data_IF_718461463745
#
_entry.id   IF_718461463745
#
_cell.length_a   1.000
_cell.length_b   1.000
_cell.length_c   1.000
_cell.angle_alpha   90.00
_cell.angle_beta   90.00
_cell.angle_gamma   90.00
#
_symmetry.space_group_name_H-M   'P 1'
#
loop_
_entity.id
_entity.type
_entity.pdbx_description
1 polymer ?
#
# COMPACT_ATOMS: atom_id res chain seq x y z
N UNK A 1 4.41 -6.88 22.95
CA UNK A 1 4.16 -5.48 22.07
C UNK A 1 2.93 -6.09 21.29
N UNK A 2 1.74 -5.13 20.86
CA UNK A 2 0.81 -5.74 19.72
C UNK A 2 0.24 -4.66 19.27
N UNK A 3 0.06 -5.04 17.41
CA UNK A 3 -0.12 -4.09 16.87
C UNK A 3 -1.73 -4.22 15.77
N UNK A 4 -2.37 -3.62 15.73
CA UNK A 4 -3.25 -3.43 14.87
C UNK A 4 -3.08 -2.98 13.44
N UNK A 5 -3.39 -3.59 12.33
CA UNK A 5 -3.52 -3.05 11.21
C UNK A 5 -4.94 -2.88 10.47
N UNK A 6 -5.48 -1.49 9.60
CA UNK A 6 -6.20 -1.59 9.52
C UNK A 6 -6.50 -1.85 8.27
N UNK A 7 -6.92 -3.21 7.64
CA UNK A 7 -6.81 -3.53 6.10
C UNK A 7 -8.39 -3.90 5.54
N UNK A 8 -9.57 -3.43 5.75
CA UNK A 8 -11.05 -3.50 5.31
C UNK A 8 -11.61 -2.57 4.45
N UNK A 9 -10.62 -1.69 3.66
CA UNK A 9 -10.76 -0.57 2.50
C UNK A 9 -10.72 -1.79 1.80
N UNK A 10 -11.91 -1.23 0.74
CA UNK A 10 -12.21 -1.55 -0.77
C UNK A 10 -11.54 -1.16 -2.02
N UNK A 11 -10.38 -0.14 -1.51
CA UNK A 11 -9.63 0.39 -2.65
C UNK A 11 -10.73 1.32 -3.78
N UNK A 12 -11.26 1.65 -4.08
CA UNK A 12 -11.88 1.52 -4.95
C UNK A 12 -10.94 2.17 -6.52
N UNK A 13 -10.68 3.44 -6.08
CA UNK A 13 -9.94 4.17 -6.79
C UNK A 13 -8.81 3.86 -7.41
N UNK A 14 -8.49 2.16 -6.70
CA UNK A 14 -7.58 1.42 -7.89
C UNK A 14 -8.16 0.32 -8.38
N UNK A 15 -9.07 0.53 -8.67
CA UNK A 15 -10.28 -0.76 -9.39
C UNK A 15 -9.55 -0.48 -10.89
N UNK A 16 -9.62 -1.47 -12.09
CA UNK A 16 -10.16 -2.57 -11.27
C UNK A 16 -9.25 -3.67 -10.75
N UNK A 17 -8.16 -3.21 -10.67
CA UNK A 17 -7.10 -4.04 -9.98
C UNK A 17 -7.03 -4.15 -8.57
N UNK A 18 -7.93 -3.36 -8.17
CA UNK A 18 -9.21 -3.53 -6.22
C UNK A 18 -9.70 -4.93 -6.17
N UNK A 19 -10.44 -5.48 -7.79
CA UNK A 19 -11.62 -5.79 -7.64
C UNK A 19 -11.53 -7.72 -7.56
N UNK A 20 -10.04 -7.89 -7.75
CA UNK A 20 -9.77 -9.35 -8.09
C UNK A 20 -8.75 -9.47 -6.98
N UNK A 21 -8.49 -8.75 -6.36
CA UNK A 21 -6.78 -8.75 -5.29
C UNK A 21 -7.03 -7.04 -3.78
N UNK A 22 -7.14 -7.89 -2.99
CA UNK A 22 -7.03 -6.76 -1.71
C UNK A 22 -5.51 -5.86 -1.83
N UNK A 23 -5.81 -4.30 -1.60
CA UNK A 23 -4.25 -3.73 -1.49
C UNK A 23 -3.71 -3.89 -1.18
N UNK A 24 -3.80 -4.05 0.08
CA UNK A 24 -2.64 -5.10 1.22
C UNK A 24 -1.54 -6.16 0.06
N UNK A 25 -2.42 -6.97 -0.91
CA UNK A 25 -1.59 -7.84 -1.38
C UNK A 25 -0.61 -7.00 -2.86
N UNK A 26 -1.13 -6.09 -2.98
CA UNK A 26 -0.36 -5.53 -4.52
C UNK A 26 1.26 -5.60 -4.12
N UNK A 27 1.93 -5.94 -5.10
CA UNK A 27 2.99 -5.92 -5.22
C UNK A 27 3.92 -5.14 -5.09
N UNK A 28 4.98 -4.12 -4.22
CA UNK A 28 5.63 -3.24 -3.86
C UNK A 28 6.91 -3.54 -4.60
N UNK A 29 7.62 -3.59 -5.45
CA UNK A 29 8.67 -4.16 -6.17
C UNK A 29 9.15 -5.77 -5.83
N UNK A 30 8.01 -6.62 -6.14
CA UNK A 30 7.53 -7.17 -5.93
C UNK A 30 7.07 -8.42 -4.73
N UNK A 31 7.18 -7.44 -3.85
CA UNK A 31 6.79 -7.76 -2.74
C UNK A 31 5.72 -7.52 -1.84
N UNK A 32 4.60 -7.99 -1.80
CA UNK A 32 3.21 -7.64 -1.59
C UNK A 32 3.45 -6.31 0.01
N UNK A 33 3.05 -5.21 0.00
CA UNK A 33 2.87 -4.14 0.84
C UNK A 33 2.15 -4.86 2.20
N UNK A 34 1.48 -5.98 2.76
CA UNK A 34 1.54 -6.22 3.83
C UNK A 34 2.77 -6.70 4.42
N UNK A 35 3.51 -7.61 3.21
CA UNK A 35 4.96 -8.33 3.60
C UNK A 35 5.98 -7.15 4.26
N UNK A 36 5.77 -6.13 3.61
CA UNK A 36 6.72 -4.76 4.08
C UNK A 36 6.39 -4.56 5.15
N UNK A 37 4.87 -4.19 5.80
CA UNK A 37 4.41 -4.03 7.19
C UNK A 37 5.11 -5.05 7.91
N UNK A 38 4.51 -6.23 7.89
CA UNK A 38 5.09 -7.42 9.21
C UNK A 38 6.65 -7.48 9.11
N UNK A 39 7.68 -7.37 8.21
CA UNK A 39 9.29 -7.10 8.27
C UNK A 39 9.53 -6.50 9.18
N UNK A 40 8.84 -4.93 9.18
CA UNK A 40 9.30 -4.11 9.66
C UNK A 40 8.74 -3.82 11.56
N UNK A 41 7.07 -4.35 11.20
CA UNK A 41 6.83 -4.69 12.59
C UNK A 41 7.83 -5.46 13.68
N UNK A 42 8.15 -6.35 13.22
CA UNK A 42 8.99 -7.93 13.66
C UNK A 42 10.54 -7.34 13.33
N UNK A 43 10.70 -6.52 12.61
CA UNK A 43 12.14 -6.12 13.10
C UNK A 43 12.22 -5.19 14.34
N UNK A 44 11.22 -4.21 14.91
CA UNK A 44 10.98 -3.09 15.83
C UNK A 44 10.61 -4.26 17.22
N UNK A 45 10.11 -5.48 16.99
CA UNK A 45 9.82 -5.91 18.10
C UNK A 45 8.66 -6.28 18.51
N UNK A 46 7.65 -5.97 17.37
CA UNK A 46 6.02 -7.12 17.40
C UNK A 46 5.93 -8.29 17.32
N UNK A 47 5.33 -9.14 18.16
CA UNK A 47 5.27 -10.19 18.53
C UNK A 47 3.86 -10.44 17.28
N UNK A 48 2.66 -9.95 17.80
CA UNK A 48 1.57 -10.37 17.36
C UNK A 48 0.73 -9.15 16.28
N UNK A 49 0.46 -9.54 15.42
CA UNK A 49 -0.27 -8.43 14.59
C UNK A 49 -1.91 -9.04 14.56
N UNK A 50 -2.68 -8.14 14.73
CA UNK A 50 -4.34 -8.26 14.72
C UNK A 50 -4.39 -7.46 13.28
N UNK A 51 -4.97 -8.06 12.45
CA UNK A 51 -5.30 -7.78 10.84
C UNK A 51 -7.11 -7.18 11.26
N UNK A 52 -7.61 -6.12 10.91
CA UNK A 52 -8.78 -5.63 11.13
C UNK A 52 -9.21 -5.57 9.54
N UNK A 53 -9.72 -6.31 9.06
CA UNK A 53 -9.93 -7.08 7.88
C UNK A 53 -11.64 -6.62 7.32
N UNK A 54 -12.11 -6.93 5.97
CA UNK A 54 -13.52 -7.67 6.10
C UNK A 54 -13.21 -9.47 5.15
N UNK A 55 -14.24 -10.00 5.19
CA UNK A 55 -14.21 -11.10 4.89
C UNK A 55 -13.58 -11.75 3.93
N UNK A 56 -13.50 -10.79 2.50
CA UNK A 56 -13.01 -11.50 1.66
C UNK A 56 -11.55 -11.45 1.32
N UNK A 57 -10.89 -10.11 2.03
CA UNK A 57 -9.19 -9.52 2.43
C UNK A 57 -8.68 -10.92 3.22
N UNK A 58 -9.77 -11.21 3.96
CA UNK A 58 -9.12 -12.63 5.27
C UNK A 58 -8.64 -13.49 4.39
N UNK A 59 -9.85 -14.24 3.26
CA UNK A 59 -9.93 -15.13 2.63
C UNK A 59 -8.70 -15.29 1.41
N UNK A 60 -7.66 -13.95 0.93
CA UNK A 60 -7.13 -13.53 0.28
C UNK A 60 -5.31 -13.96 1.24
N UNK A 61 -5.64 -13.20 2.03
CA UNK A 61 -4.63 -13.01 3.13
C UNK A 61 -4.11 -14.55 3.55
N UNK A 62 -5.19 -15.61 3.94
CA UNK A 62 -4.97 -16.90 4.44
C UNK A 62 -4.86 -17.78 3.27
N UNK A 63 -4.35 -17.01 2.12
CA UNK A 63 -4.00 -18.49 1.33
C UNK A 63 -2.40 -17.66 0.63
N UNK A 64 -1.91 -16.23 1.28
CA UNK A 64 -0.44 -16.22 0.87
C UNK A 64 0.30 -17.37 2.24
N UNK A 65 1.87 -17.61 2.16
CA UNK A 65 2.55 -17.90 2.94
C UNK A 65 3.01 -17.00 4.24
N UNK A 66 2.80 -17.73 5.14
CA UNK A 66 2.65 -16.95 6.60
C UNK A 66 4.10 -15.57 6.68
N UNK A 67 3.97 -14.79 7.01
CA UNK A 67 5.58 -13.74 7.72
C UNK A 67 6.59 -14.76 7.79
N UNK A 68 7.49 -14.51 6.89
CA UNK A 68 8.96 -15.72 7.65
C UNK A 68 9.64 -14.50 8.49
N UNK A 69 8.90 -13.61 9.19
CA UNK A 69 9.56 -12.74 10.35
C UNK A 69 9.27 -13.21 11.80
N UNK A 70 8.41 -14.41 12.18
CA UNK A 70 8.23 -14.73 13.36
C UNK A 70 6.91 -13.90 14.29
N UNK A 71 6.41 -12.75 13.44
CA UNK A 71 5.20 -12.26 13.82
C UNK A 71 3.95 -13.52 13.45
N UNK A 72 3.39 -13.21 14.68
CA UNK A 72 2.07 -13.84 14.93
C UNK A 72 1.10 -12.87 14.41
N UNK A 73 0.26 -13.50 13.56
CA UNK A 73 -0.95 -13.13 12.56
C UNK A 73 -2.24 -13.49 13.48
N UNK A 74 -3.18 -12.34 14.04
CA UNK A 74 -4.55 -12.77 14.35
C UNK A 74 -5.91 -11.94 13.17
N UNK A 75 -6.71 -12.03 13.19
CA UNK A 75 -7.74 -11.35 12.71
C UNK A 75 -8.87 -11.22 13.34
N UNK A 76 -9.13 -9.20 12.95
CA UNK A 76 -10.41 -8.81 13.46
C UNK A 76 -11.19 -8.83 12.39
N UNK A 77 -12.66 -9.47 12.12
CA UNK A 77 -13.56 -9.72 10.72
C UNK A 77 -14.62 -8.25 11.09
N UNK A 78 -14.59 -7.57 10.00
CA UNK A 78 -15.78 -6.75 10.35
C UNK A 78 -16.59 -7.06 9.58
N UNK A 79 -18.59 -6.57 10.10
CA UNK A 79 -19.63 -7.01 9.85
C UNK A 79 -19.58 -6.76 8.43
N UNK A 80 -20.41 -7.69 7.82
CA UNK A 80 -21.06 -7.37 6.46
C UNK A 80 -21.73 -6.33 6.21
N UNK A 81 -21.46 -5.59 5.29
CA UNK A 81 -22.58 -4.31 4.53
C UNK A 81 -22.06 -3.32 5.75
N UNK A 82 -21.65 -3.46 6.57
CA UNK A 82 -21.71 -2.13 7.45
C UNK A 82 -20.22 -1.90 7.66
N UNK A 83 -19.40 -1.12 7.11
CA UNK A 83 -18.35 -0.86 7.36
C UNK A 83 -18.37 0.17 8.55
N UNK A 84 -17.00 0.13 9.49
CA UNK A 84 -17.50 0.49 10.79
C UNK A 84 -16.36 1.67 11.09
N UNK A 85 -16.21 2.39 9.79
CA UNK A 85 -15.29 3.19 9.46
C UNK A 85 -13.65 2.95 10.02
N UNK A 86 -12.66 4.31 10.03
CA UNK A 86 -10.96 3.79 11.00
C UNK A 86 -11.67 3.41 12.34
N UNK A 87 -12.09 3.99 13.14
CA UNK A 87 -11.92 4.08 14.88
C UNK A 87 -13.02 2.87 15.21
N UNK A 88 -14.33 2.27 14.37
CA UNK A 88 -14.96 1.15 14.56
C UNK A 88 -14.06 -0.29 14.58
N UNK A 89 -13.01 -0.43 13.78
CA UNK A 89 -12.09 -1.38 14.15
C UNK A 89 -11.33 -2.18 15.47
N UNK A 90 -10.53 -0.40 15.32
CA UNK A 90 -10.06 -0.04 16.74
C UNK A 90 -10.91 -0.44 17.87
N UNK A 91 -11.63 -0.28 18.00
CA UNK A 91 -12.79 -0.39 19.13
C UNK A 91 -12.99 -2.01 19.17
N UNK A 92 -13.17 -2.81 17.80
CA UNK A 92 -13.92 -4.41 18.00
C UNK A 92 -12.94 -5.23 18.06
N UNK A 93 -11.37 -4.21 18.06
CA UNK A 93 -10.11 -4.75 18.23
C UNK A 93 -9.95 -5.08 19.91
N UNK A 94 -10.35 -4.08 20.79
CA UNK A 94 -10.06 -3.90 22.01
C UNK A 94 -9.92 -5.46 22.81
N UNK A 95 -10.98 -6.54 22.92
CA UNK A 95 -10.81 -8.12 23.58
C UNK A 95 -9.49 -8.95 22.87
N UNK A 96 -8.86 -8.62 21.97
CA UNK A 96 -8.08 -9.06 21.35
C UNK A 96 -6.66 -8.37 21.47
N UNK A 97 -6.46 -7.14 21.30
CA UNK A 97 -5.67 -5.96 22.08
C UNK A 97 -5.43 -6.19 23.41
N UNK A 98 -6.67 -6.17 24.50
CA UNK A 98 -6.36 -5.72 25.86
C UNK A 98 -6.06 -4.28 26.41
N UNK A 99 -5.89 -4.11 27.52
CA UNK A 99 -5.68 -3.02 28.66
C UNK A 99 -4.43 -2.64 29.35
N UNK A 100 -3.31 -3.80 29.11
CA UNK A 100 -2.39 -3.53 30.05
C UNK A 100 -1.33 -2.79 29.57
N UNK A 101 -1.00 -2.68 28.31
CA UNK A 101 0.08 -1.93 27.51
C UNK A 101 0.07 -1.26 26.24
N UNK A 102 0.08 -0.01 25.61
CA UNK A 102 -0.17 0.80 24.97
C UNK A 102 0.13 -0.76 23.10
N UNK A 103 -0.30 -0.26 22.79
CA UNK A 103 -0.35 -0.77 21.46
C UNK A 103 -0.64 -0.12 19.95
N UNK A 104 0.78 -0.26 18.84
CA UNK A 104 0.40 0.22 17.64
C UNK A 104 -0.89 -0.07 16.43
N UNK A 105 -1.30 1.12 15.97
CA UNK A 105 -1.95 0.94 15.16
C UNK A 105 -1.41 1.73 13.60
N UNK A 106 -1.91 0.58 12.88
CA UNK A 106 -1.47 1.01 11.19
C UNK A 106 -2.64 0.99 10.17
N UNK A 107 -2.41 2.15 9.26
CA UNK A 107 -3.48 1.92 8.07
C UNK A 107 -2.73 0.86 7.26
N UNK A 108 -3.38 0.25 6.32
CA UNK A 108 -2.73 -0.76 5.72
C UNK A 108 -2.04 -0.91 4.12
N UNK A 109 -2.38 0.40 4.10
CA UNK A 109 -2.76 0.82 2.96
C UNK A 109 -1.35 1.63 2.62
N UNK A 110 -0.75 1.85 3.36
CA UNK A 110 0.65 3.09 3.04
C UNK A 110 1.51 2.63 2.76
N UNK A 111 2.81 2.72 2.47
CA UNK A 111 4.41 2.53 2.35
C UNK A 111 4.54 3.23 3.27
N UNK A 112 5.39 3.14 4.49
CA UNK A 112 6.26 4.06 5.56
C UNK A 112 7.21 3.25 6.12
N UNK A 113 8.20 3.52 5.71
CA UNK A 113 9.71 3.65 7.05
C UNK A 113 9.42 4.15 7.95
N UNK A 114 8.84 3.76 9.38
CA UNK A 114 8.94 4.17 10.32
C UNK A 114 9.61 3.47 11.61
N UNK A 115 10.15 4.24 12.15
CA UNK A 115 11.03 3.62 13.59
C UNK A 115 9.39 3.44 14.15
N UNK A 116 8.56 2.15 14.97
CA UNK A 116 8.08 2.02 15.81
C UNK A 116 8.43 2.10 17.27
N UNK A 117 9.41 1.38 17.33
CA UNK A 117 10.03 1.72 18.66
C UNK A 117 10.22 2.75 18.72
N UNK A 118 11.40 3.99 18.26
CA UNK A 118 10.94 5.11 18.73
C UNK A 118 9.96 6.03 18.68
N UNK A 119 8.73 5.45 17.91
CA UNK A 119 7.43 5.75 17.92
C UNK A 119 6.59 5.70 19.81
N UNK A 120 6.76 4.48 19.71
CA UNK A 120 6.36 4.17 21.30
C UNK A 120 7.07 4.33 22.69
N UNK A 121 8.61 4.84 22.23
CA UNK A 121 9.77 5.27 23.22
C UNK A 121 9.17 6.53 23.60
N UNK A 122 8.42 7.43 22.53
CA UNK A 122 7.88 9.07 22.77
C UNK A 122 6.60 8.59 23.07
N UNK A 123 5.84 8.14 22.96
CA UNK A 123 4.30 7.65 23.54
C UNK A 123 4.55 7.39 25.44
N UNK A 124 5.91 6.58 25.78
CA UNK A 124 5.62 6.21 27.26
C UNK A 124 6.66 6.87 27.99
N UNK A 125 7.52 8.16 27.15
CA UNK A 125 7.72 9.44 27.98
C UNK A 125 6.61 10.49 27.96
N UNK A 126 5.39 10.26 27.47
CA UNK A 126 4.48 11.29 27.45
C UNK A 126 3.28 10.70 28.55
N UNK A 127 2.83 11.87 28.73
CA UNK A 127 1.24 10.94 29.28
C UNK A 127 -0.14 11.04 28.20
N UNK A 128 0.70 10.98 26.66
CA UNK A 128 -0.31 11.01 25.41
C UNK A 128 -1.27 9.65 25.52
N UNK A 129 -2.58 9.81 25.18
CA UNK A 129 -3.85 8.47 24.54
C UNK A 129 -3.11 8.32 23.29
N UNK A 130 -2.74 9.14 22.61
CA UNK A 130 -2.30 8.87 21.09
C UNK A 130 -0.89 9.34 20.63
N UNK A 131 -0.03 9.14 20.06
CA UNK A 131 1.19 9.63 19.72
C UNK A 131 1.19 8.69 18.28
N UNK A 132 0.73 10.09 17.38
CA UNK A 132 0.98 9.65 16.16
C UNK A 132 2.24 10.63 15.13
N UNK A 133 3.01 9.26 14.01
CA UNK A 133 3.32 9.57 13.05
C UNK A 133 3.46 10.67 12.35
N UNK A 134 3.79 11.49 11.84
CA UNK A 134 4.14 12.57 10.91
C UNK A 134 4.98 12.53 9.71
N UNK A 135 4.44 13.06 8.97
CA UNK A 135 5.52 13.35 7.38
C UNK A 135 5.02 13.98 6.98
N UNK A 136 6.15 15.28 6.26
CA UNK A 136 5.98 16.18 5.43
C UNK A 136 5.55 16.08 4.04
N UNK A 137 4.73 16.90 3.10
CA UNK A 137 4.04 16.68 1.91
C UNK A 137 3.95 17.98 1.48
N UNK A 138 3.98 18.25 -0.02
CA UNK A 138 3.98 19.35 -0.42
C UNK A 138 2.06 19.99 -0.54
N UNK A 139 1.47 19.00 -0.96
CA UNK A 139 0.18 19.55 -1.03
C UNK A 139 -0.66 18.61 0.60
N UNK A 140 -1.33 19.07 1.39
CA UNK A 140 -1.49 18.17 2.05
C UNK A 140 -3.04 18.19 2.56
N UNK A 141 -3.95 18.47 1.31
CA UNK A 141 -5.09 18.68 1.38
C UNK A 141 -5.63 17.38 1.26
N UNK A 142 -5.30 16.08 1.20
CA UNK A 142 -6.23 14.84 0.78
C UNK A 142 -5.93 13.73 2.24
N UNK A 143 -5.33 14.88 2.94
CA UNK A 143 -4.51 14.19 4.04
C UNK A 143 -5.31 15.30 5.37
N UNK A 144 -5.25 14.11 6.66
CA UNK A 144 -5.21 14.46 8.36
C UNK A 144 -4.36 15.17 8.85
N UNK A 145 -4.11 16.59 8.61
CA UNK A 145 -3.27 17.79 9.74
C UNK A 145 -2.96 17.64 10.21
N UNK A 146 -1.76 17.78 10.77
CA UNK A 146 -1.44 18.21 12.32
C UNK A 146 -0.54 19.40 12.56
N UNK A 147 -1.07 20.40 13.33
CA UNK A 147 -0.23 21.12 13.86
C UNK A 147 0.22 21.20 15.10
N UNK A 148 1.76 21.11 15.37
CA UNK A 148 2.48 21.15 16.70
C UNK A 148 2.78 22.34 17.46
N UNK A 149 2.55 22.18 18.47
CA UNK A 149 3.38 23.68 19.21
C UNK A 149 4.77 22.65 20.51
N UNK A 150 4.87 23.27 21.13
CA UNK A 150 5.56 23.13 22.39
C UNK A 150 6.22 21.55 22.49
N UNK A 151 7.25 21.07 22.59
CA UNK A 151 7.23 19.93 23.15
C UNK A 151 6.32 18.58 21.92
N UNK A 152 6.36 18.86 20.82
CA UNK A 152 6.00 17.81 19.92
C UNK A 152 4.27 18.07 20.21
N UNK A 153 3.41 18.13 20.99
CA UNK A 153 1.83 18.24 21.26
C UNK A 153 1.33 18.37 19.90
N UNK A 154 0.39 17.89 19.57
CA UNK A 154 -0.66 18.47 18.59
C UNK A 154 -1.91 19.14 19.26
N UNK A 155 -1.74 20.42 18.55
CA UNK A 155 -2.48 21.75 19.06
C UNK A 155 -3.25 21.51 18.12
N UNK A 156 -3.47 21.39 17.13
CA UNK A 156 -5.24 21.37 15.83
C UNK A 156 -4.72 19.54 15.42
N UNK A 157 -5.70 19.57 14.88
CA UNK A 157 -5.93 18.36 14.02
C UNK A 157 -6.96 18.04 13.32
N UNK A 158 -7.00 18.53 11.78
CA UNK A 158 -8.35 18.51 11.24
C UNK A 158 -8.03 17.59 9.64
N UNK A 159 -8.93 17.17 9.67
CA UNK A 159 -9.37 15.99 8.30
C UNK A 159 -9.32 16.45 7.12
N UNK A 160 -8.59 15.96 6.34
CA UNK A 160 -8.90 16.33 4.71
C UNK A 160 -9.26 18.39 4.53
N UNK A 161 -8.81 18.64 5.43
CA UNK A 161 -8.39 20.84 5.35
C UNK A 161 -9.04 21.08 3.64
N UNK A 162 -9.65 22.08 3.56
CA UNK A 162 -9.78 22.77 2.07
C UNK A 162 -8.44 23.78 1.79
N UNK A 163 -8.11 23.55 0.57
CA UNK A 163 -6.86 23.68 -0.16
C UNK A 163 -6.82 25.38 0.35
N UNK A 164 -5.27 25.52 1.27
CA UNK A 164 -4.73 26.80 1.19
C UNK A 164 -5.30 27.18 2.87
N UNK A 165 -6.38 26.35 3.74
CA UNK A 165 -6.75 26.41 5.06
C UNK A 165 -6.02 25.06 5.64
N UNK A 166 -4.96 24.52 4.89
CA UNK A 166 -4.03 23.55 6.35
C UNK A 166 -3.21 24.42 7.26
N UNK A 167 -3.33 23.52 8.26
CA UNK A 167 -2.36 24.51 9.22
C UNK A 167 -0.74 24.43 9.37
N UNK A 168 -0.65 23.21 8.78
CA UNK A 168 0.79 23.16 7.86
C UNK A 168 0.81 22.08 7.34
N UNK A 169 1.86 21.26 6.72
CA UNK A 169 2.37 20.66 5.58
C UNK A 169 2.55 19.26 6.62
N UNK A 170 2.28 19.14 7.63
CA UNK A 170 2.55 17.68 8.46
C UNK A 170 1.26 16.59 8.28
N UNK A 171 1.35 15.93 7.97
CA UNK A 171 -0.16 14.63 7.79
C UNK A 171 0.60 13.67 8.70
N UNK A 172 -0.60 12.99 9.16
CA UNK A 172 -0.96 11.80 9.35
C UNK A 172 -0.05 10.75 8.58
N UNK A 173 0.19 9.87 8.69
CA UNK A 173 1.69 8.94 8.08
C UNK A 173 0.73 7.60 8.19
N UNK A 174 -0.68 7.38 8.66
CA UNK A 174 -0.94 6.24 9.24
C UNK A 174 -0.61 5.73 9.82
N UNK A 175 0.02 5.65 10.78
CA UNK A 175 0.70 5.18 12.10
C UNK A 175 0.76 5.63 13.12
N UNK A 176 0.21 5.34 14.55
CA UNK A 176 -0.11 5.50 15.66
C UNK A 176 0.35 4.68 16.77
N UNK A 177 0.38 5.03 17.99
CA UNK A 177 0.44 4.63 19.99
C UNK A 177 -0.06 5.04 19.84
N UNK A 178 -1.52 4.31 20.36
CA UNK A 178 -2.49 4.34 21.50
C UNK A 178 -2.29 3.93 22.82
N UNK A 179 -2.87 4.46 23.72
CA UNK A 179 -3.23 4.07 24.83
C UNK A 179 -4.51 3.06 24.83
N UNK A 180 -4.80 2.21 26.03
CA UNK A 180 -5.81 1.58 26.27
C UNK A 180 -7.40 2.34 26.22
N UNK A 181 -6.75 3.89 26.76
CA UNK A 181 -8.14 4.75 27.01
C UNK A 181 -8.61 5.19 25.97
N UNK A 182 -7.79 4.76 24.67
CA UNK A 182 -8.34 5.21 23.74
C UNK A 182 -9.65 4.24 23.37
N UNK A 183 -9.69 3.51 23.74
CA UNK A 183 -11.08 2.58 23.35
C UNK A 183 -12.21 3.06 24.38
N UNK A 184 -12.56 3.68 25.25
CA UNK A 184 -13.48 4.68 25.88
C UNK A 184 -13.84 5.65 24.93
N UNK A 185 -13.24 6.30 24.29
CA UNK A 185 -13.47 7.55 23.57
C UNK A 185 -14.31 6.91 21.95
N UNK A 186 -14.25 5.54 21.91
CA UNK A 186 -14.76 5.06 20.54
C UNK A 186 -15.63 4.43 21.01
N UNK A 187 -16.55 5.17 20.53
CA UNK A 187 -18.96 4.73 20.61
C UNK A 187 -18.37 3.19 19.58
N UNK A 188 -19.40 2.25 20.39
CA UNK A 188 -19.42 1.08 19.93
C UNK A 188 -20.85 0.94 19.13
N UNK A 189 -21.06 -0.02 18.41
CA UNK A 189 -22.14 -0.44 17.17
C UNK A 189 -22.20 0.29 16.25
N UNK A 190 -21.60 1.81 15.95
CA UNK A 190 -21.66 2.31 14.46
C UNK A 190 -20.47 2.51 14.03
N UNK A 191 -20.30 3.06 12.37
CA UNK A 191 -19.58 3.62 12.18
C UNK A 191 -18.88 4.69 12.78
N UNK A 192 -17.13 4.92 12.96
CA UNK A 192 -16.47 5.81 13.19
C UNK A 192 -15.47 6.27 12.73
N UNK A 193 -15.26 7.73 12.49
CA UNK A 193 -14.47 8.24 12.11
C UNK A 193 -13.27 8.20 13.50
N UNK A 194 -11.89 8.03 13.46
CA UNK A 194 -10.78 7.80 14.29
C UNK A 194 -10.50 9.72 13.90
N UNK A 195 -10.37 9.91 12.35
CA UNK A 195 -9.43 11.48 12.71
C UNK A 195 -10.74 12.27 13.02
N UNK A 196 -11.70 12.27 12.59
CA UNK A 196 -12.83 13.24 12.57
C UNK A 196 -13.18 13.33 14.09
N UNK A 197 -14.00 12.52 14.79
CA UNK A 197 -14.58 11.97 16.11
C UNK A 197 -13.99 11.69 17.42
N UNK A 198 -12.25 11.22 17.03
CA UNK A 198 -11.80 10.74 18.32
C UNK A 198 -10.43 11.55 18.75
N UNK A 199 -10.09 11.48 17.34
CA UNK A 199 -8.78 12.33 17.61
C UNK A 199 -9.14 13.88 18.12
N UNK A 200 -10.06 14.71 17.70
CA UNK A 200 -10.10 16.19 18.23
C UNK A 200 -10.65 15.95 19.44
N UNK A 201 -11.20 15.13 20.08
CA UNK A 201 -11.21 15.12 22.18
C UNK A 201 -9.72 14.74 22.60
N UNK A 202 -9.46 13.95 21.74
CA UNK A 202 -7.50 13.48 22.11
C UNK A 202 -6.87 14.98 22.11
N UNK A 203 -7.01 16.10 21.14
CA UNK A 203 -6.37 17.09 20.94
C UNK A 203 -6.93 18.04 21.82
N UNK A 204 -8.10 17.91 22.01
CA UNK A 204 -8.81 19.07 22.85
C UNK A 204 -8.57 18.74 24.38
N UNK A 205 -8.12 17.68 24.87
CA UNK A 205 -7.66 16.93 26.62
C UNK A 205 -5.81 17.26 26.28
N UNK A 206 -5.19 18.06 25.35
CA UNK A 206 -3.86 18.06 25.57
C UNK A 206 -3.60 16.67 25.62
N UNK A 207 -3.71 15.39 24.86
CA UNK A 207 -3.15 13.76 25.40
C UNK A 207 -2.39 13.46 23.68
N UNK A 208 -2.52 14.20 23.03
CA UNK A 208 -1.99 13.91 21.67
C UNK A 208 -0.75 14.65 21.43
N UNK A 209 0.04 13.40 20.68
CA UNK A 209 1.96 14.19 20.83
C UNK A 209 1.71 13.51 19.41
N UNK A 210 3.05 14.37 18.30
CA UNK A 210 3.40 14.30 17.28
C UNK A 210 4.51 13.45 17.35
N UNK A 211 5.37 12.74 16.28
CA UNK A 211 6.26 12.23 16.14
C UNK A 211 6.72 12.09 14.28
N UNK A 212 7.62 13.17 14.23
CA UNK A 212 7.91 13.23 12.70
C UNK A 212 8.91 11.88 12.29
N UNK A 213 8.32 11.36 11.67
CA UNK A 213 9.07 10.19 10.42
C UNK A 213 10.33 10.54 9.96
N UNK A 214 11.51 9.90 9.30
CA UNK A 214 12.59 10.40 8.94
C UNK A 214 12.61 9.20 8.02
N UNK A 215 12.31 8.83 6.18
CA UNK A 215 12.75 7.70 5.66
C UNK A 215 10.94 7.96 4.12
N UNK A 216 10.89 6.76 3.41
CA UNK A 216 10.06 6.64 2.39
C UNK A 216 9.14 6.71 2.55
N UNK A 217 7.63 7.72 2.23
CA UNK A 217 6.72 7.55 2.78
C UNK A 217 5.62 7.59 1.64
N UNK A 218 4.87 6.60 1.24
CA UNK A 218 3.83 6.86 -0.11
C UNK A 218 2.56 6.36 0.37
N UNK A 219 1.27 7.13 -0.21
CA UNK A 219 0.25 7.01 -0.17
C UNK A 219 0.18 5.78 -1.77
N UNK A 220 -0.55 4.68 -1.64
CA UNK A 220 -0.66 3.81 -2.99
C UNK A 220 -2.19 3.74 -3.25
N UNK A 221 -2.74 5.04 -2.70
CA UNK A 221 -4.59 5.03 -3.25
C UNK A 221 -5.24 5.66 -4.87
N UNK A 222 -3.82 5.50 -5.50
CA UNK A 222 -4.18 5.68 -7.05
C UNK A 222 -3.02 4.81 -7.77
N UNK A 223 -3.55 4.30 -9.22
CA UNK A 223 -2.83 3.89 -10.05
C UNK A 223 -1.30 4.41 -10.37
N UNK A 224 -1.21 5.70 -10.51
CA UNK A 224 0.03 6.55 -10.47
C UNK A 224 0.46 7.06 -9.28
N UNK A 225 0.04 7.13 -8.14
CA UNK A 225 0.60 6.93 -6.82
C UNK A 225 1.47 5.19 -6.67
N UNK A 226 0.38 4.48 -7.04
CA UNK A 226 1.43 3.08 -7.15
C UNK A 226 2.30 2.95 -7.92
N UNK A 227 2.61 3.44 -9.19
CA UNK A 227 3.34 3.64 -10.00
C UNK A 227 4.99 4.14 -9.47
N UNK A 228 4.51 5.36 -9.16
CA UNK A 228 5.51 6.36 -8.24
C UNK A 228 5.92 5.42 -7.13
N UNK A 229 5.38 5.18 -6.15
CA UNK A 229 5.80 4.29 -5.01
C UNK A 229 6.47 3.10 -5.47
N UNK A 230 6.61 1.82 -6.42
CA UNK A 230 7.15 1.13 -7.04
C UNK A 230 8.42 1.60 -7.30
N UNK A 231 8.42 3.15 -8.19
CA UNK A 231 9.85 3.47 -8.90
C UNK A 231 10.95 4.12 -7.54
N UNK A 232 9.84 4.92 -6.65
CA UNK A 232 11.32 5.49 -5.75
C UNK A 232 11.29 4.58 -4.95
N UNK A 233 11.01 3.25 -4.52
CA UNK A 233 11.61 2.32 -3.97
C UNK A 233 12.20 1.49 -4.60
N UNK A 234 12.10 1.50 -6.03
CA UNK A 234 13.15 0.38 -6.58
C UNK A 234 14.47 1.42 -6.40
N UNK A 235 14.55 2.78 -6.47
CA UNK A 235 15.49 3.14 -6.43
C UNK A 235 16.10 3.11 -5.21
N UNK A 236 15.38 3.48 -4.08
CA UNK A 236 16.53 2.61 -2.63
C UNK A 236 16.69 1.53 -2.81
N UNK A 237 16.30 0.23 -3.05
CA UNK A 237 16.71 -0.84 -3.31
C UNK A 237 18.06 -1.33 -4.29
N UNK A 238 17.93 -0.78 -5.62
CA UNK A 238 18.70 -1.39 -7.06
C UNK A 238 20.52 -1.34 -7.07
N UNK A 239 20.47 -0.07 -5.49
CA UNK A 239 21.95 -0.23 -5.79
C UNK A 239 22.39 -1.67 -4.93
N UNK A 240 21.57 -2.33 -4.61
CA UNK A 240 22.05 -3.76 -4.38
C UNK A 240 21.71 -4.81 -5.46
N UNK A 241 21.20 -4.44 -6.33
CA UNK A 241 20.84 -5.79 -7.38
C UNK A 241 22.06 -6.06 -8.27
N UNK A 242 22.02 -7.71 -8.75
CA UNK A 242 23.17 -8.16 -9.48
C UNK A 242 22.90 -8.39 -10.35
N UNK A 243 24.10 -8.56 -11.61
CA UNK A 243 23.83 -8.16 -12.61
C UNK A 243 23.02 -8.60 -13.40
N UNK A 244 22.49 -8.08 -14.88
CA UNK A 244 21.39 -8.49 -15.55
C UNK A 244 22.02 -9.65 -16.12
N UNK A 245 20.30 -10.78 -16.47
CA UNK A 245 20.24 -11.74 -16.84
C UNK A 245 21.55 -11.83 -17.80
N UNK A 246 22.59 -12.82 -18.43
CA UNK A 246 22.64 -12.73 -19.71
C UNK A 246 21.64 -13.40 -20.63
N UNK A 247 21.94 -12.66 -21.79
CA UNK A 247 20.90 -13.04 -23.00
C UNK A 247 20.94 -11.61 -24.11
N UNK A 248 20.34 -12.20 -25.30
CA UNK A 248 20.19 -11.16 -26.47
C UNK A 248 19.42 -10.22 -26.37
N UNK A 249 19.09 -9.89 -25.00
CA UNK A 249 18.25 -8.58 -25.04
C UNK A 249 18.56 -7.36 -24.27
N UNK A 250 18.14 -6.12 -24.29
CA UNK A 250 18.70 -4.98 -23.64
C UNK A 250 17.66 -4.92 -21.94
N UNK A 251 18.83 -4.49 -21.07
CA UNK A 251 18.27 -4.02 -19.80
C UNK A 251 18.60 -2.43 -19.32
N UNK A 252 17.42 -1.87 -19.50
CA UNK A 252 17.90 -0.42 -18.73
C UNK A 252 17.44 -0.41 -17.54
N UNK A 253 18.63 -0.70 -16.83
CA UNK A 253 18.34 -0.06 -15.25
C UNK A 253 17.63 1.52 -14.99
N UNK A 254 16.95 1.77 -13.40
CA UNK A 254 16.38 0.50 -12.58
C UNK A 254 15.16 -0.39 -13.26
N UNK A 255 15.66 -1.58 -12.78
CA UNK A 255 15.03 -2.89 -13.15
C UNK A 255 14.44 -3.98 -11.86
N UNK A 256 13.25 -4.62 -11.56
CA UNK A 256 13.44 -5.56 -10.65
C UNK A 256 12.68 -6.88 -11.40
N UNK A 257 13.36 -7.77 -11.20
CA UNK A 257 13.08 -9.28 -12.28
C UNK A 257 12.73 -10.25 -10.87
N UNK A 258 11.75 -10.97 -10.66
CA UNK A 258 11.43 -11.95 -10.20
C UNK A 258 12.40 -13.50 -10.37
N UNK A 259 11.89 -14.06 -9.53
CA UNK A 259 12.07 -15.91 -9.95
C UNK A 259 11.31 -16.58 -11.47
N UNK A 260 11.89 -16.28 -12.07
CA UNK A 260 11.13 -17.45 -13.25
C UNK A 260 11.06 -16.62 -14.48
N UNK A 261 11.28 -15.46 -14.46
CA UNK A 261 10.81 -14.44 -15.42
C UNK A 261 11.87 -14.73 -16.66
N UNK A 262 11.29 -14.59 -17.93
CA UNK A 262 11.50 -15.24 -18.90
C UNK A 262 11.63 -14.36 -19.96
N UNK A 263 12.56 -13.80 -21.06
CA UNK A 263 12.76 -12.56 -21.62
C UNK A 263 13.39 -13.23 -23.50
N UNK A 264 12.50 -13.00 -24.38
CA UNK A 264 12.33 -13.40 -25.81
C UNK A 264 13.46 -12.21 -26.30
N UNK A 265 14.22 -12.40 -27.59
CA UNK A 265 15.55 -11.73 -27.82
C UNK A 265 15.35 -10.59 -28.12
N UNK A 266 16.02 -9.10 -28.80
CA UNK A 266 15.74 -8.10 -28.88
C UNK A 266 14.57 -7.15 -28.23
N UNK A 267 14.47 -7.81 -26.99
CA UNK A 267 13.34 -7.26 -25.98
C UNK A 267 14.29 -6.16 -25.23
N UNK A 268 13.83 -5.17 -24.82
CA UNK A 268 14.21 -3.84 -24.09
C UNK A 268 13.67 -3.48 -22.67
N UNK A 269 14.18 -4.00 -21.82
CA UNK A 269 13.41 -4.41 -20.45
C UNK A 269 13.74 -2.69 -19.36
N UNK A 270 13.04 -1.73 -18.83
CA UNK A 270 13.53 -0.65 -18.39
C UNK A 270 13.56 0.66 -19.18
N UNK A 271 13.58 2.08 -18.54
CA UNK A 271 13.63 1.60 -17.06
C UNK A 271 12.60 2.09 -16.49
N UNK A 272 12.44 1.58 -15.05
CA UNK A 272 11.82 1.34 -14.48
C UNK A 272 10.37 0.01 -14.68
N UNK A 273 10.68 -0.85 -14.61
CA UNK A 273 10.37 -2.31 -15.00
C UNK A 273 10.25 -3.09 -14.14
N UNK A 274 9.23 -3.58 -13.46
CA UNK A 274 9.29 -4.47 -12.59
C UNK A 274 8.16 -5.59 -12.93
N UNK A 275 9.12 -6.51 -12.90
CA UNK A 275 8.37 -7.54 -13.54
C UNK A 275 8.21 -9.20 -12.31
N UNK A 276 6.96 -9.72 -12.04
CA UNK A 276 6.59 -9.95 -10.79
C UNK A 276 7.16 -12.04 -11.28
N UNK A 277 6.65 -12.75 -10.16
CA UNK A 277 7.15 -13.94 -10.38
C UNK A 277 6.47 -14.73 -11.50
N UNK A 278 7.79 -15.71 -12.74
CA UNK A 278 7.31 -16.37 -13.54
C UNK A 278 6.55 -15.61 -14.69
N UNK A 279 6.55 -14.03 -14.92
CA UNK A 279 6.38 -13.86 -16.04
C UNK A 279 7.05 -13.28 -17.72
N UNK A 280 6.31 -14.02 -18.48
CA UNK A 280 7.32 -14.67 -19.74
C UNK A 280 6.94 -13.02 -20.73
N UNK A 281 8.04 -12.88 -20.77
CA UNK A 281 7.79 -11.89 -22.16
C UNK A 281 8.63 -12.70 -23.44
N UNK A 282 7.64 -12.60 -24.51
CA UNK A 282 8.14 -12.64 -25.73
C UNK A 282 9.25 -11.70 -25.99
N UNK A 283 9.47 -12.00 -28.15
CA UNK A 283 10.38 -11.05 -28.34
C UNK A 283 10.53 -9.73 -28.88
N UNK A 284 11.02 -8.95 -29.37
CA UNK A 284 10.92 -7.32 -29.40
C UNK A 284 10.08 -6.84 -28.48
N UNK A 285 9.96 -6.70 -27.71
CA UNK A 285 9.31 -6.50 -26.50
C UNK A 285 9.58 -5.26 -25.86
N UNK A 286 9.00 -4.26 -25.63
CA UNK A 286 9.83 -2.98 -25.43
C UNK A 286 8.75 -2.66 -24.14
N UNK A 287 9.58 -2.81 -22.39
CA UNK A 287 8.29 -2.64 -21.02
C UNK A 287 9.35 -1.39 -20.15
N UNK A 288 8.95 -0.26 -20.02
CA UNK A 288 8.93 0.74 -19.32
C UNK A 288 8.44 1.51 -18.27
N UNK A 289 8.64 2.05 -17.35
CA UNK A 289 7.96 2.33 -16.58
C UNK A 289 6.45 1.89 -15.79
N UNK A 290 6.53 0.57 -15.87
CA UNK A 290 5.45 -0.30 -15.89
C UNK A 290 5.74 -1.70 -14.60
N UNK A 291 4.54 -1.95 -13.99
CA UNK A 291 4.88 -2.77 -13.63
C UNK A 291 3.63 -4.39 -13.71
N UNK A 292 4.13 -5.29 -13.47
CA UNK A 292 3.91 -6.23 -14.48
C UNK A 292 3.76 -7.33 -12.92
N UNK A 293 2.51 -7.90 -12.38
CA UNK A 293 2.41 -8.87 -11.80
C UNK A 293 2.68 -10.04 -12.00
N UNK A 294 2.58 -11.36 -10.96
CA UNK A 294 3.07 -12.98 -11.32
C UNK A 294 2.33 -13.57 -12.20
N UNK A 295 3.30 -14.30 -13.49
CA UNK A 295 2.09 -15.31 -14.29
C UNK A 295 1.63 -14.40 -15.67
N UNK A 296 1.94 -12.94 -15.57
CA UNK A 296 1.37 -12.44 -16.80
C UNK A 296 2.16 -13.01 -17.87
N UNK A 297 1.57 -12.75 -19.47
CA UNK A 297 2.63 -13.16 -20.63
C UNK A 297 2.31 -12.00 -21.41
N UNK A 298 3.20 -12.06 -21.85
CA UNK A 298 3.60 -10.36 -22.98
C UNK A 298 3.79 -10.99 -24.28
N UNK A 299 3.11 -10.90 -25.00
CA UNK A 299 3.31 -11.44 -26.86
C UNK A 299 4.88 -10.77 -27.00
N UNK A 300 4.94 -11.00 -28.42
CA UNK A 300 5.66 -10.74 -29.49
C UNK A 300 5.25 -9.41 -29.97
N UNK A 301 6.29 -8.51 -30.26
CA UNK A 301 6.56 -7.24 -30.77
C UNK A 301 5.09 -6.17 -29.70
N UNK A 302 4.93 -6.53 -28.68
CA UNK A 302 4.01 -5.64 -27.50
C UNK A 302 5.23 -4.33 -27.39
N UNK A 303 4.24 -3.30 -26.91
CA UNK A 303 4.64 -2.11 -26.32
C UNK A 303 4.11 -1.55 -24.93
N UNK A 304 4.86 -1.93 -23.98
CA UNK A 304 4.35 -1.05 -22.63
C UNK A 304 4.75 0.30 -22.24
N UNK A 305 4.05 0.71 -21.60
CA UNK A 305 4.26 2.07 -21.28
C UNK A 305 3.69 2.45 -20.24
N UNK A 306 4.12 2.66 -18.63
CA UNK A 306 3.53 3.55 -18.22
C UNK A 306 2.38 2.75 -17.13
N UNK A 307 2.62 1.63 -17.33
CA UNK A 307 0.99 0.38 -17.26
C UNK A 307 1.03 -0.31 -16.38
N UNK A 308 -0.12 -0.89 -15.75
CA UNK A 308 0.12 -2.22 -14.75
C UNK A 308 -0.57 -3.18 -15.34
N UNK A 309 -0.09 -4.30 -15.45
CA UNK A 309 -0.49 -5.53 -15.77
C UNK A 309 -0.78 -6.67 -14.29
N UNK A 310 -2.25 -6.83 -14.31
CA UNK A 310 -2.28 -8.06 -13.73
C UNK A 310 -1.83 -9.20 -13.32
N UNK A 311 -2.29 -10.09 -12.76
CA UNK A 311 -1.45 -11.65 -12.36
C UNK A 311 -2.21 -12.14 -13.56
N UNK A 312 -1.35 -12.85 -13.93
CA UNK A 312 -1.93 -13.79 -14.88
C UNK A 312 -3.03 -13.11 -15.92
N UNK A 313 -2.44 -11.90 -16.36
CA UNK A 313 -2.89 -11.37 -17.73
C UNK A 313 -2.25 -12.00 -18.77
N UNK A 314 -3.00 -11.93 -20.02
CA UNK A 314 -2.08 -12.32 -21.46
C UNK A 314 -2.15 -11.21 -22.11
N UNK A 315 -1.30 -10.55 -22.77
CA UNK A 315 -1.24 -9.49 -23.98
C UNK A 315 -0.97 -10.36 -25.24
N UNK A 316 -1.77 -9.87 -25.84
CA UNK A 316 -1.36 -10.72 -26.97
C UNK A 316 -0.34 -9.93 -28.47
N UNK A 317 0.19 -10.50 -29.37
CA UNK A 317 1.10 -10.13 -30.35
C UNK A 317 0.94 -8.66 -30.62
N UNK A 318 1.71 -8.19 -30.88
CA UNK A 318 1.58 -6.58 -31.60
C UNK A 318 0.96 -5.54 -30.61
N UNK A 319 0.20 -6.00 -29.48
CA UNK A 319 -0.70 -4.82 -28.86
C UNK A 319 0.22 -3.57 -28.40
N UNK A 320 -0.13 -2.58 -27.88
CA UNK A 320 0.75 -1.26 -27.69
C UNK A 320 -0.14 -0.88 -26.51
N UNK A 321 0.30 -0.67 -25.46
CA UNK A 321 -0.41 -0.67 -23.91
C UNK A 321 0.09 1.04 -23.56
N UNK A 322 -0.90 2.07 -23.42
CA UNK A 322 -0.56 3.42 -23.53
C UNK A 322 -0.36 4.03 -21.87
N UNK A 323 0.13 4.95 -21.39
CA UNK A 323 0.38 5.10 -20.19
C UNK A 323 -0.82 5.14 -19.28
N UNK A 324 -0.44 5.07 -17.71
CA UNK A 324 -1.82 4.75 -17.24
C UNK A 324 -2.40 3.54 -17.34
N UNK A 325 -2.31 2.54 -18.12
CA UNK A 325 -3.42 1.72 -18.95
C UNK A 325 -3.56 0.88 -17.62
N UNK A 326 -4.44 -0.02 -17.22
CA UNK A 326 -4.88 -0.90 -15.89
C UNK A 326 -5.32 -2.09 -16.74
N UNK A 327 -4.71 -3.02 -16.98
CA UNK A 327 -4.91 -5.02 -17.49
C UNK A 327 -5.41 -5.60 -16.18
N UNK A 328 -5.69 -5.74 -15.53
CA UNK A 328 -6.61 -6.75 -14.06
C UNK A 328 -6.12 -8.20 -14.46
N UNK A 329 -6.43 -8.81 -13.63
CA UNK A 329 -6.14 -10.02 -13.23
C UNK A 329 -6.61 -10.90 -14.14
N UNK A 330 -5.98 -11.84 -14.98
CA UNK A 330 -6.58 -12.97 -15.90
C UNK A 330 -7.03 -12.16 -16.85
N UNK A 331 -7.43 -11.12 -17.14
CA UNK A 331 -7.52 -10.76 -18.63
C UNK A 331 -6.93 -10.32 -19.60
N UNK A 332 -7.31 -10.69 -20.84
CA UNK A 332 -6.46 -10.75 -22.29
C UNK A 332 -6.91 -9.58 -23.33
N UNK A 333 -6.16 -9.54 -23.93
CA UNK A 333 -5.94 -8.39 -25.07
C UNK A 333 -5.66 -9.07 -26.17
N UNK A 334 -6.06 -9.22 -26.66
CA UNK A 334 -6.22 -10.11 -28.43
C UNK A 334 -4.60 -9.02 -28.74
N UNK A 335 -4.36 -9.83 -29.83
CA UNK A 335 -3.37 -9.23 -30.80
C UNK A 335 -4.14 -8.21 -31.57
N UNK A 336 -2.91 -7.08 -32.05
CA UNK A 336 -2.59 -5.88 -32.87
C UNK A 336 -4.17 -5.17 -32.08
N UNK A 337 -4.44 -5.57 -30.38
CA UNK A 337 -4.87 -4.21 -30.01
C UNK A 337 -4.38 -2.85 -29.53
N UNK A 338 -4.52 -2.07 -29.77
CA UNK A 338 -4.22 -0.80 -29.20
C UNK A 338 -5.28 -0.45 -28.19
N UNK A 339 -4.76 0.51 -27.04
CA UNK A 339 -5.27 1.05 -25.94
C UNK A 339 -4.22 2.30 -25.64
N UNK A 340 -5.66 3.45 -25.82
CA UNK A 340 -5.20 4.89 -25.29
C UNK A 340 -4.60 4.71 -23.98
N UNK A 341 -3.64 5.47 -23.48
CA UNK A 341 -3.34 6.26 -21.92
C UNK A 341 -4.82 6.36 -21.07
N UNK A 342 -4.74 5.40 -20.03
CA UNK A 342 -6.03 5.96 -18.91
C UNK A 342 -7.30 4.74 -19.18
N UNK A 343 -6.88 4.12 -19.97
CA UNK A 343 -7.24 2.61 -20.41
C UNK A 343 -7.37 1.75 -19.83
N UNK A 344 -8.40 1.10 -18.99
CA UNK A 344 -8.52 -0.35 -18.30
C UNK A 344 -9.46 -0.95 -18.70
N UNK A 345 -8.99 -2.57 -18.50
CA UNK A 345 -9.47 -3.54 -18.25
C UNK A 345 -10.02 -4.49 -17.34
N UNK A 346 -11.04 -4.89 -17.13
CA UNK A 346 -11.42 -5.85 -15.88
C UNK A 346 -11.12 -7.19 -15.66
N UNK A 347 -11.12 -7.85 -14.92
CA UNK A 347 -10.56 -8.63 -14.06
C UNK A 347 -10.99 -10.26 -15.20
N UNK A 348 -10.66 -10.79 -15.51
CA UNK A 348 -11.11 -12.12 -16.55
C UNK A 348 -11.66 -11.57 -17.79
N UNK A 349 -11.73 -10.34 -18.08
CA UNK A 349 -12.27 -9.56 -19.71
C UNK A 349 -11.62 -10.19 -20.77
N UNK A 350 -11.86 -10.32 -21.80
CA UNK A 350 -11.32 -10.22 -23.49
C UNK A 350 -11.73 -8.66 -23.91
N UNK A 351 -10.41 -8.73 -24.51
CA UNK A 351 -11.06 -7.68 -26.00
C UNK A 351 -10.26 -7.97 -26.38
N UNK A 352 -10.75 -7.85 -27.75
CA UNK A 352 -10.81 -7.87 -29.13
C UNK A 352 -10.40 -7.18 -30.18
N UNK A 353 -10.87 -5.80 -29.77
CA UNK A 353 -11.06 -4.21 -30.40
C UNK A 353 -10.28 -3.28 -29.82
N UNK A 354 -9.77 -2.47 -30.12
CA UNK A 354 -8.75 -1.09 -29.89
C UNK A 354 -10.03 -0.22 -28.63
N UNK A 355 -9.42 -0.13 -27.98
CA UNK A 355 -9.64 1.31 -26.77
C UNK A 355 -8.90 2.80 -27.16
N UNK A 356 -9.76 3.12 -27.65
CA UNK A 356 -9.01 4.54 -28.26
C UNK A 356 -9.42 6.01 -27.56
#
# INVERSE_FOLDING_TARGET
MKALILAGGFATRLRPLSCSRPKTLFPIVNKPLLQWIFERLAKDGVDEAILAVNALTQFYIRQQKPPKCGLKVKFSIDPPKKPLGTGGPIKKAEKLIGHDEPFIVLNGDIFAEIDYKQLLEVHRKTNAIATMALCSVDDPSSFGVAELCEGNCIRRFIEKPPKGQAPSNLINAGAYVLSPEIFDLIPEGRAVSIEREVFPKVVEAGRMVGCRINGLWMDIGKPTEYLQANKTILDSIVQTLKNPPAGHFEIKQPVALDYGVTMGEKSVIGPYAILGKDVKVGKNVTITNSVVFPEAEIGDFVSLHGAIIGEGARIGKHADIGRGCIIADQAKVREYVHMRDGSAVCPAKEISENIL
#
